data_IF_778653944747
#
_entry.id   IF_778653944747
#
_cell.length_a   1.000
_cell.length_b   1.000
_cell.length_c   1.000
_cell.angle_alpha   90.00
_cell.angle_beta   90.00
_cell.angle_gamma   90.00
#
_symmetry.space_group_name_H-M   'P 1'
#
loop_
_entity.id
_entity.type
_entity.pdbx_description
1 polymer ?
#
# COMPACT_ATOMS: atom_id res chain seq x y z
N UNK A 1 -22.02 -16.83 -7.19
CA UNK A 1 -21.59 -15.76 -6.46
C UNK A 1 -21.66 -14.40 -7.45
N UNK A 2 -21.98 -13.24 -7.64
CA UNK A 2 -21.62 -12.15 -8.83
C UNK A 2 -20.31 -11.53 -8.57
N UNK A 3 -19.54 -12.03 -10.02
CA UNK A 3 -18.53 -11.31 -10.60
C UNK A 3 -18.94 -9.91 -10.20
N UNK A 4 -17.95 -8.93 -9.26
CA UNK A 4 -18.50 -7.41 -9.41
C UNK A 4 -17.44 -7.28 -10.86
N UNK A 5 -18.04 -6.48 -11.32
CA UNK A 5 -17.52 -5.99 -12.73
C UNK A 5 -16.53 -4.71 -12.43
N UNK A 6 -15.37 -4.81 -12.76
CA UNK A 6 -14.49 -3.37 -12.72
C UNK A 6 -15.29 -2.19 -13.29
N UNK A 7 -15.04 -0.94 -12.25
CA UNK A 7 -15.42 -0.04 -12.77
C UNK A 7 -14.35 0.48 -14.25
N UNK A 8 -15.24 0.81 -14.92
CA UNK A 8 -15.08 1.27 -16.22
C UNK A 8 -13.35 1.21 -17.02
N UNK A 9 -12.83 0.85 -18.18
CA UNK A 9 -11.75 1.61 -18.68
C UNK A 9 -10.34 0.71 -18.68
N UNK A 10 -10.48 -0.42 -18.36
CA UNK A 10 -8.86 -1.26 -18.98
C UNK A 10 -8.61 -1.49 -20.01
N UNK A 11 -8.70 -0.69 -20.91
CA UNK A 11 -7.99 -0.78 -22.62
C UNK A 11 -6.94 0.18 -22.20
N UNK A 12 -5.35 -0.93 -22.28
CA UNK A 12 -4.24 -0.52 -22.59
C UNK A 12 -3.79 0.26 -20.86
N UNK A 13 -3.41 -0.34 -19.68
CA UNK A 13 -2.86 -0.08 -18.73
C UNK A 13 -1.20 -0.83 -19.08
N UNK A 14 -0.01 0.10 -19.34
CA UNK A 14 0.67 -0.63 -19.33
C UNK A 14 0.87 -0.60 -17.88
N UNK A 15 1.72 -2.19 -17.26
CA UNK A 15 2.04 -2.34 -15.90
C UNK A 15 3.37 -1.39 -15.62
N UNK A 16 3.09 -0.37 -15.02
CA UNK A 16 4.42 0.48 -13.82
C UNK A 16 5.47 -0.22 -13.58
N UNK A 17 4.64 -1.81 -13.10
CA UNK A 17 5.64 -2.19 -12.23
C UNK A 17 4.89 -3.97 -11.75
N UNK A 18 5.95 -4.97 -11.33
CA UNK A 18 5.09 -5.64 -11.34
C UNK A 18 3.65 -5.54 -9.83
N UNK A 19 4.37 -5.53 -8.61
CA UNK A 19 3.42 -5.11 -8.08
C UNK A 19 2.69 -3.03 -8.10
N UNK A 20 1.43 -3.06 -7.74
CA UNK A 20 0.79 -2.11 -8.10
C UNK A 20 -0.05 -1.62 -6.84
N UNK A 21 0.31 -0.91 -6.04
CA UNK A 21 -0.75 -0.24 -4.85
C UNK A 21 -1.18 1.11 -4.91
N UNK A 22 -2.67 0.87 -5.43
CA UNK A 22 -3.83 2.09 -5.32
C UNK A 22 -3.87 2.19 -3.98
N UNK A 23 -3.90 3.33 -2.97
CA UNK A 23 -3.97 3.37 -1.67
C UNK A 23 -5.14 4.80 -1.75
N UNK A 24 -5.25 5.21 -2.24
CA UNK A 24 -5.54 6.63 -2.12
C UNK A 24 -7.24 6.57 -2.76
N UNK A 25 -7.90 7.03 -1.61
CA UNK A 25 -9.24 6.79 -1.82
C UNK A 25 -9.57 5.56 -1.87
N UNK A 26 -10.42 4.68 -2.80
CA UNK A 26 -11.45 3.33 -2.98
C UNK A 26 -9.76 2.70 -3.12
N UNK A 27 -9.80 1.84 -2.83
CA UNK A 27 -8.02 0.91 -2.99
C UNK A 27 -8.14 -0.53 -3.69
N UNK A 28 -7.61 -0.12 -4.42
CA UNK A 28 -7.20 -2.03 -5.33
C UNK A 28 -5.39 -1.65 -5.71
N UNK A 29 -5.37 -3.36 -5.68
CA UNK A 29 -4.23 -3.87 -6.06
C UNK A 29 -4.18 -4.56 -7.35
N UNK A 30 -2.88 -4.44 -7.88
CA UNK A 30 -2.30 -5.29 -8.77
C UNK A 30 -0.99 -5.93 -8.54
N UNK A 31 -0.96 -7.30 -8.93
CA UNK A 31 0.45 -8.01 -8.84
C UNK A 31 0.36 -8.51 -9.92
N UNK A 32 1.21 -8.45 -11.39
CA UNK A 32 1.62 -8.75 -12.68
C UNK A 32 0.10 -9.15 -13.34
N UNK A 33 -0.01 -7.61 -13.19
CA UNK A 33 -1.13 -7.14 -13.78
C UNK A 33 -2.95 -8.05 -13.70
N UNK A 34 -2.90 -8.87 -12.72
CA UNK A 34 -4.37 -9.23 -12.02
C UNK A 34 -4.41 -8.74 -10.81
N UNK A 35 -6.26 -8.56 -10.69
CA UNK A 35 -6.43 -7.66 -9.59
C UNK A 35 -5.80 -8.53 -8.18
N UNK A 36 -5.70 -8.37 -7.56
CA UNK A 36 -5.90 -8.80 -5.87
C UNK A 36 -6.43 -8.38 -4.65
N UNK A 37 -7.16 -9.22 -4.33
CA UNK A 37 -8.51 -8.86 -3.24
C UNK A 37 -7.76 -8.87 -1.87
N UNK A 38 -7.41 -7.79 -1.08
CA UNK A 38 -6.63 -7.52 0.06
C UNK A 38 -7.94 -7.40 1.37
N UNK A 39 -7.41 -7.86 2.66
CA UNK A 39 -8.52 -7.63 3.68
C UNK A 39 -7.23 -6.06 4.08
N UNK A 40 -8.33 -5.21 4.59
CA UNK A 40 -7.76 -4.23 4.89
C UNK A 40 -6.15 -4.12 5.70
N UNK A 41 -6.60 -4.72 6.87
CA UNK A 41 -5.55 -5.16 7.38
C UNK A 41 -4.29 -5.61 6.71
N UNK A 42 -4.23 -6.90 5.41
CA UNK A 42 -3.31 -6.65 4.52
C UNK A 42 -2.97 -5.49 3.68
N UNK A 43 -3.52 -5.19 2.90
CA UNK A 43 -3.22 -3.70 2.73
C UNK A 43 -2.50 -2.84 3.23
N UNK A 44 -2.85 -2.41 4.70
CA UNK A 44 -1.99 -1.63 5.57
C UNK A 44 -0.06 -2.28 5.70
N UNK A 45 -0.14 -3.43 5.58
CA UNK A 45 0.98 -4.34 6.08
C UNK A 45 1.31 -4.21 4.36
N UNK A 46 0.68 -4.28 3.55
CA UNK A 46 1.70 -3.98 2.59
C UNK A 46 1.93 -2.79 2.15
N UNK A 47 1.39 -1.69 2.56
CA UNK A 47 1.48 -0.26 2.39
C UNK A 47 2.64 -0.16 3.33
N UNK A 48 2.94 -0.51 4.41
CA UNK A 48 3.99 -0.20 5.79
C UNK A 48 5.11 -0.75 4.49
N UNK A 49 5.06 -2.03 4.62
CA UNK A 49 6.32 -3.12 3.90
C UNK A 49 6.46 -1.48 2.18
N UNK A 50 6.00 -0.92 2.07
CA UNK A 50 6.40 -0.50 0.82
C UNK A 50 7.36 0.89 0.87
N UNK A 51 7.07 1.61 2.47
CA UNK A 51 7.11 2.51 2.97
C UNK A 51 8.69 2.27 3.66
N UNK A 52 9.13 1.13 3.60
CA UNK A 52 10.17 0.59 4.17
C UNK A 52 10.86 -0.10 3.61
N UNK A 53 11.71 0.47 2.50
CA UNK A 53 12.23 -0.84 1.09
C UNK A 53 13.28 -1.46 1.74
N UNK A 54 13.98 -1.03 2.54
CA UNK A 54 15.11 -2.03 3.48
C UNK A 54 15.10 -3.11 4.24
N UNK A 55 13.41 -3.03 4.65
CA UNK A 55 12.66 -3.93 5.11
C UNK A 55 12.73 -4.33 6.46
N UNK A 56 11.22 -5.45 7.21
CA UNK A 56 10.93 -5.06 8.20
C UNK A 56 11.40 -6.58 9.09
N UNK A 57 11.59 -6.21 10.32
CA UNK A 57 11.08 -7.29 11.60
C UNK A 57 10.08 -7.64 11.74
N UNK A 58 9.75 -8.84 11.79
CA UNK A 58 8.20 -9.22 12.87
C UNK A 58 7.86 -7.97 13.57
N UNK A 59 8.71 -7.85 14.83
CA UNK A 59 8.46 -7.14 15.98
C UNK A 59 8.20 -5.37 15.28
N UNK A 60 9.18 -4.83 14.38
CA UNK A 60 8.98 -4.12 13.71
C UNK A 60 7.93 -3.70 13.19
N UNK A 61 7.35 -4.80 12.47
CA UNK A 61 5.92 -4.46 11.82
C UNK A 61 5.02 -4.55 12.87
N UNK A 62 4.82 -5.38 13.77
CA UNK A 62 4.01 -5.11 14.65
C UNK A 62 4.12 -3.60 15.69
N UNK A 63 5.05 -3.66 15.70
CA UNK A 63 5.20 -2.08 16.59
C UNK A 63 4.62 -0.82 15.78
N UNK A 64 4.78 -0.97 14.30
CA UNK A 64 4.16 -0.06 13.56
C UNK A 64 2.65 0.01 13.20
N UNK A 65 1.78 -1.13 13.29
CA UNK A 65 0.40 -1.50 12.69
C UNK A 65 -0.37 -1.66 13.83
N UNK A 66 0.15 -2.07 15.04
CA UNK A 66 -0.32 -2.33 16.42
C UNK A 66 -0.01 -1.23 17.54
N UNK A 67 0.82 -0.66 17.45
CA UNK A 67 1.46 0.06 18.32
C UNK A 67 1.02 -1.05 20.25
N UNK A 68 0.21 -0.21 20.72
CA UNK A 68 -0.18 -0.68 22.32
C UNK A 68 -0.80 -1.77 22.30
N UNK A 69 -1.55 -1.85 20.69
CA UNK A 69 -2.71 -2.96 20.68
C UNK A 69 -2.06 -4.45 21.47
N UNK A 70 -3.41 -5.36 22.10
CA UNK A 70 -2.57 -6.62 22.88
C UNK A 70 -2.90 -7.88 21.54
N UNK A 71 -2.43 -7.76 19.97
CA UNK A 71 -2.62 -8.62 19.39
C UNK A 71 -1.48 -9.48 19.14
N UNK A 72 -1.66 -10.53 18.93
CA UNK A 72 -0.79 -11.70 18.73
C UNK A 72 0.72 -11.49 17.72
N UNK A 73 1.49 -11.61 17.73
CA UNK A 73 2.32 -11.44 16.94
C UNK A 73 2.03 -12.97 15.82
N UNK A 74 1.79 -14.13 16.47
CA UNK A 74 1.20 -15.15 15.19
C UNK A 74 0.34 -14.77 14.42
N UNK A 75 -0.55 -13.93 14.35
CA UNK A 75 -2.11 -13.30 14.05
C UNK A 75 -1.26 -12.23 12.17
N UNK A 76 -0.32 -11.30 12.68
CA UNK A 76 0.33 -11.00 11.54
C UNK A 76 1.53 -11.77 11.05
N UNK A 77 1.74 -12.92 11.26
CA UNK A 77 2.82 -13.93 11.18
C UNK A 77 2.10 -14.78 10.07
N UNK A 78 0.69 -15.28 10.35
CA UNK A 78 0.01 -15.62 9.19
C UNK A 78 -0.41 -14.26 7.83
N UNK A 79 -0.83 -13.20 8.31
CA UNK A 79 -1.24 -12.20 7.33
C UNK A 79 0.21 -12.28 6.31
N UNK A 80 1.06 -11.75 7.26
CA UNK A 80 2.69 -12.19 6.25
C UNK A 80 2.74 -13.27 5.74
N UNK A 81 2.57 -14.20 5.93
CA UNK A 81 2.62 -15.61 4.97
C UNK A 81 1.56 -15.75 4.06
N UNK A 82 0.38 -15.28 4.14
CA UNK A 82 -0.41 -15.42 3.41
C UNK A 82 -0.21 -14.26 2.56
N UNK A 83 -0.37 -12.96 2.46
CA UNK A 83 0.24 -12.00 1.46
C UNK A 83 1.69 -12.01 0.87
N UNK A 84 2.59 -13.39 1.16
CA UNK A 84 4.01 -13.64 0.29
C UNK A 84 3.25 -14.70 -0.68
N UNK A 85 2.14 -15.65 -0.16
CA UNK A 85 1.98 -16.78 -1.05
C UNK A 85 0.83 -15.98 -2.33
N UNK A 86 0.35 -15.08 -1.76
CA UNK A 86 -0.63 -13.81 -2.89
C UNK A 86 0.40 -13.16 -4.16
N UNK A 87 1.87 -12.74 -3.64
CA UNK A 87 2.62 -12.30 -4.12
C UNK A 87 3.41 -13.37 -5.10
N UNK A 88 3.38 -14.57 -5.19
CA UNK A 88 4.79 -15.80 -5.51
C UNK A 88 5.94 -15.45 -5.02
N UNK A 89 5.84 -15.01 -3.92
CA UNK A 89 6.99 -15.18 -2.55
C UNK A 89 7.80 -14.08 -2.91
N UNK A 90 7.52 -12.71 -3.15
CA UNK A 90 7.69 -11.45 -2.82
C UNK A 90 7.53 -10.77 -2.13
N UNK A 91 8.05 -11.64 -1.36
CA UNK A 91 8.01 -10.82 0.28
C UNK A 91 9.38 -12.18 0.87
N UNK A 92 9.99 -11.16 1.27
CA UNK A 92 11.41 -11.92 2.23
C UNK A 92 11.25 -12.06 3.20
N UNK A 93 11.59 -13.55 4.03
CA UNK A 93 10.85 -14.37 4.60
C UNK A 93 11.84 -13.72 6.39
N UNK A 94 13.34 -13.46 6.22
CA UNK A 94 13.71 -13.02 7.21
C UNK A 94 13.42 -11.35 7.84
N UNK A 95 13.62 -10.52 6.76
CA UNK A 95 13.16 -9.19 6.78
C UNK A 95 12.13 -8.93 5.65
N UNK A 96 10.72 -9.08 6.56
CA UNK A 96 9.77 -8.63 4.87
C UNK A 96 9.92 -7.58 4.60
N UNK A 97 10.62 -7.72 3.33
CA UNK A 97 10.40 -6.68 2.40
C UNK A 97 9.85 -6.71 1.33
N UNK A 98 9.34 -6.00 0.54
CA UNK A 98 8.59 -6.39 -1.26
C UNK A 98 10.17 -6.49 -2.24
N UNK A 99 9.88 -7.52 -2.81
CA UNK A 99 11.34 -8.09 -3.83
C UNK A 99 10.30 -7.70 -5.01
N UNK A 100 11.04 -7.22 -6.13
CA UNK A 100 10.81 -6.65 -7.58
C UNK A 100 10.63 -5.30 -7.53
N UNK A 101 9.91 -5.05 -8.60
CA UNK A 101 9.64 -3.34 -8.82
C UNK A 101 8.14 -3.07 -8.43
N UNK A 102 8.18 -2.32 -7.16
CA UNK A 102 6.78 -2.13 -6.83
C UNK A 102 6.59 -0.31 -7.04
N UNK A 103 5.38 -0.16 -7.23
CA UNK A 103 4.69 1.02 -7.36
C UNK A 103 3.51 1.67 -6.68
N UNK A 104 3.78 2.53 -5.48
CA UNK A 104 2.58 2.78 -4.92
C UNK A 104 1.97 4.51 -5.11
N UNK A 105 0.39 5.16 -5.16
CA UNK A 105 0.08 6.31 -5.75
C UNK A 105 0.60 6.72 -4.56
N UNK A 106 0.47 6.86 -3.50
CA UNK A 106 0.89 7.68 -2.49
C UNK A 106 2.21 8.27 -2.67
N UNK A 107 3.43 7.19 -2.71
CA UNK A 107 4.74 7.41 -2.64
C UNK A 107 5.08 8.18 -3.95
N UNK A 108 4.35 7.82 -4.93
CA UNK A 108 4.61 8.40 -6.39
C UNK A 108 4.18 9.84 -6.38
N UNK A 109 2.62 10.30 -5.79
CA UNK A 109 2.18 11.31 -5.47
C UNK A 109 3.48 12.48 -4.84
N UNK A 110 3.88 12.02 -3.39
CA UNK A 110 4.81 12.59 -2.68
C UNK A 110 5.94 12.99 -3.71
N UNK A 111 6.82 12.10 -4.42
CA UNK A 111 7.75 12.58 -5.22
C UNK A 111 7.18 13.12 -6.55
N UNK A 112 6.19 13.37 -6.87
CA UNK A 112 5.49 14.40 -7.87
C UNK A 112 5.36 15.63 -6.96
N UNK A 113 5.13 16.20 -5.83
CA UNK A 113 4.96 17.42 -4.83
C UNK A 113 6.47 17.42 -4.98
N UNK A 114 7.28 16.82 -4.83
CA UNK A 114 8.98 17.50 -4.35
C UNK A 114 9.50 17.29 -5.85
N UNK A 115 9.06 17.24 -6.76
CA UNK A 115 9.10 18.18 -8.24
C UNK A 115 8.38 18.25 -8.53
N UNK A 116 7.72 19.53 -7.97
CA UNK A 116 6.86 20.63 -8.31
C UNK A 116 6.21 20.02 -9.36
N UNK A 117 5.50 18.67 -9.85
CA UNK A 117 4.66 18.43 -10.87
C UNK A 117 3.32 18.46 -10.51
N UNK A 118 2.51 19.63 -10.29
CA UNK A 118 1.27 19.87 -9.71
C UNK A 118 0.18 18.78 -10.19
N UNK A 119 0.42 19.17 -11.94
CA UNK A 119 -0.98 17.82 -12.49
C UNK A 119 -0.79 16.62 -12.55
N UNK A 120 0.27 16.18 -12.22
CA UNK A 120 0.39 14.42 -11.57
C UNK A 120 0.19 13.94 -10.31
N UNK A 121 0.28 15.14 -9.10
CA UNK A 121 -0.07 15.03 -7.71
C UNK A 121 -1.58 15.05 -7.86
N UNK A 122 -2.28 15.85 -8.44
CA UNK A 122 -3.95 15.97 -8.56
C UNK A 122 -4.01 14.92 -9.35
N UNK A 123 -3.75 14.51 -10.00
CA UNK A 123 -3.83 13.04 -10.66
C UNK A 123 -3.83 11.68 -9.77
N UNK A 124 -2.62 11.53 -9.41
CA UNK A 124 -2.88 10.49 -8.44
C UNK A 124 -3.28 10.37 -7.07
N UNK A 125 -3.86 11.70 -6.39
CA UNK A 125 -4.70 11.96 -5.65
C UNK A 125 -6.35 11.88 -5.41
N UNK A 126 -6.95 10.83 -5.53
CA UNK A 126 -8.10 10.22 -5.89
C UNK A 126 -8.96 10.26 -3.96
N UNK A 127 -8.23 10.33 -3.02
CA UNK A 127 -8.94 10.73 -2.24
C UNK A 127 -7.80 10.34 -0.88
N UNK A 128 -8.94 10.35 0.52
CA UNK A 128 -7.50 9.91 1.50
C UNK A 128 -7.25 8.66 1.26
N UNK A 129 -5.74 8.59 2.13
CA UNK A 129 -4.97 7.78 1.99
C UNK A 129 -5.32 6.63 3.58
N UNK A 130 -5.89 5.64 2.95
CA UNK A 130 -6.48 4.21 4.49
C UNK A 130 -7.22 5.30 5.63
N UNK A 131 -8.36 5.65 4.93
CA UNK A 131 -8.99 6.74 6.35
C UNK A 131 -9.12 5.96 7.28
N UNK A 132 -9.30 4.83 7.69
CA UNK A 132 -9.83 3.99 8.68
C UNK A 132 -8.54 3.27 9.55
N UNK A 133 -7.36 3.23 8.58
CA UNK A 133 -5.95 2.36 9.39
C UNK A 133 -5.93 3.34 10.86
N UNK A 134 -5.55 2.83 11.63
CA UNK A 134 -4.39 2.83 12.90
C UNK A 134 -3.18 3.05 12.73
N UNK A 135 -2.46 2.54 11.81
CA UNK A 135 -1.12 2.29 11.85
C UNK A 135 -0.47 3.69 12.11
N UNK A 136 0.35 4.01 12.52
CA UNK A 136 1.07 5.45 12.98
C UNK A 136 1.52 6.01 11.59
N UNK A 137 2.63 5.09 11.13
CA UNK A 137 3.02 5.72 10.08
C UNK A 137 2.22 6.01 8.96
N UNK A 138 0.72 5.38 8.74
CA UNK A 138 0.25 5.46 7.53
C UNK A 138 -0.67 6.50 8.17
N UNK A 139 -0.84 6.66 9.21
CA UNK A 139 -1.71 8.13 9.81
C UNK A 139 -0.53 9.19 9.60
N UNK A 140 0.74 9.73 9.44
CA UNK A 140 1.60 10.23 9.88
C UNK A 140 1.67 10.91 8.10
N UNK A 141 1.70 9.81 7.32
CA UNK A 141 1.56 9.82 5.85
C UNK A 141 0.46 10.79 5.59
N UNK A 142 -0.52 10.40 5.65
CA UNK A 142 -2.20 10.64 5.16
C UNK A 142 -2.39 12.12 5.96
N UNK A 143 -1.71 12.65 6.94
CA UNK A 143 -1.41 13.41 7.15
C UNK A 143 -0.87 14.84 6.97
N UNK A 144 0.47 14.24 6.54
CA UNK A 144 1.41 14.92 5.60
C UNK A 144 0.88 15.43 3.94
N UNK A 145 0.16 14.15 3.48
CA UNK A 145 -0.12 14.03 2.04
C UNK A 145 -1.88 15.41 1.90
N UNK A 146 -2.84 15.19 2.90
CA UNK A 146 -3.78 16.15 3.33
C UNK A 146 -3.13 17.64 3.80
N UNK A 147 -2.15 17.79 3.89
CA UNK A 147 -2.05 18.96 4.60
C UNK A 147 -1.38 19.71 3.19
N UNK A 148 -0.23 18.82 2.59
CA UNK A 148 -0.17 19.66 1.35
C UNK A 148 -1.12 19.85 -0.29
N UNK A 149 -2.05 18.88 -0.32
CA UNK A 149 -3.13 18.74 -1.36
C UNK A 149 -3.82 20.19 -0.75
N UNK A 150 -4.56 19.86 0.06
CA UNK A 150 -5.53 21.51 0.92
C UNK A 150 -4.38 22.86 0.67
N UNK A 151 -3.18 22.66 -0.01
CA UNK A 151 -2.50 24.18 -0.07
C UNK A 151 -2.57 24.24 -1.26
N UNK A 152 -2.83 23.20 -2.67
CA UNK A 152 -2.57 23.62 -4.23
C UNK A 152 -3.90 24.00 -4.34
#
# INVERSE_FOLDING_TARGET
MPVMSPPFGWRQRCPQSELEVHALGSPYIFFRDKPLHLSPRMLEILCVLALNPEGLTLEACHAILYGDEHVATATLKAELSHLRTLLDGRISARTYRLVGTVWVDFIALWAAIRQHQVAEARHLYRGELLPHSQSLEIKEWRACINAVMARQ
#
